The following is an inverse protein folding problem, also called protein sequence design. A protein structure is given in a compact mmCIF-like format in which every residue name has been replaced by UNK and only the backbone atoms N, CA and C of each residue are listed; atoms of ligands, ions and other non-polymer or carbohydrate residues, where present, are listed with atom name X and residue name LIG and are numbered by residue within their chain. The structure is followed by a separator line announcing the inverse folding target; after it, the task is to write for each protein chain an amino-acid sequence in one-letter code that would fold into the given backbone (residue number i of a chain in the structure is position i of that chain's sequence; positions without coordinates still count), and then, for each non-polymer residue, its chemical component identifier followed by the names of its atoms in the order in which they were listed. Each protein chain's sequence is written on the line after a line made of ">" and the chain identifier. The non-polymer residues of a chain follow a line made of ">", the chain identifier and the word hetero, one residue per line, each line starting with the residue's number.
data_IF_118762646860
#
_entry.id   IF_118762646860
#
_cell.length_a   1.000
_cell.length_b   1.000
_cell.length_c   1.000
_cell.angle_alpha   90.00
_cell.angle_beta   90.00
_cell.angle_gamma   90.00
#
_symmetry.space_group_name_H-M   'P 1'
#
loop_
_entity.id
_entity.type
_entity.pdbx_description
1 polymer ?
#
# COMPACT_ATOMS: atom_id res chain seq x y z
N UNK A 1 -12.47 -6.84 3.36
CA UNK A 1 -12.96 -7.27 2.08
C UNK A 1 -12.49 -7.39 1.44
N UNK A 2 -12.07 -5.86 0.73
CA UNK A 2 -11.44 -5.68 -0.56
C UNK A 2 -9.86 -5.83 0.05
N UNK A 3 -8.94 -5.05 1.02
CA UNK A 3 -7.42 -5.60 1.33
C UNK A 3 -6.94 -7.48 0.90
N UNK A 4 -8.32 -7.96 1.56
CA UNK A 4 -7.70 -9.49 1.30
C UNK A 4 -8.07 -10.03 0.26
N UNK A 5 -8.70 -9.49 -0.70
CA UNK A 5 -9.00 -9.74 -2.10
C UNK A 5 -7.55 -9.07 -3.00
N UNK A 6 -6.87 -7.80 -2.74
CA UNK A 6 -5.75 -7.25 -2.73
C UNK A 6 -4.39 -8.03 -3.18
N UNK A 7 -4.50 -8.72 -1.50
CA UNK A 7 -3.78 -9.51 -1.07
C UNK A 7 -3.57 -10.73 -2.16
N UNK A 8 -4.61 -11.52 -1.73
CA UNK A 8 -4.18 -12.64 -2.67
C UNK A 8 -4.43 -12.77 -4.07
N UNK A 9 -5.11 -11.72 -4.49
CA UNK A 9 -4.45 -10.80 -6.22
C UNK A 9 -2.83 -10.82 -6.13
N UNK A 10 -2.17 -10.10 -5.35
CA UNK A 10 -0.76 -10.05 -5.48
C UNK A 10 -0.32 -11.25 -5.14
N UNK A 11 -0.62 -12.16 -3.75
CA UNK A 11 0.20 -13.18 -3.49
C UNK A 11 0.02 -14.47 -4.86
N UNK A 12 -0.94 -13.81 -5.70
CA UNK A 12 -1.24 -15.02 -6.94
C UNK A 12 -0.39 -14.33 -7.79
N UNK A 13 -0.26 -13.44 -8.17
CA UNK A 13 0.62 -12.64 -9.32
C UNK A 13 1.66 -12.37 -9.59
N UNK A 14 2.48 -12.39 -7.63
CA UNK A 14 4.05 -12.43 -7.39
C UNK A 14 4.13 -13.84 -7.01
N UNK A 15 3.43 -14.76 -6.65
CA UNK A 15 3.28 -15.93 -6.05
C UNK A 15 3.81 -17.06 -6.81
N UNK A 16 5.24 -16.64 -7.93
CA UNK A 16 6.14 -17.94 -8.39
C UNK A 16 7.46 -17.86 -7.64
N UNK A 17 7.14 -17.23 -6.82
CA UNK A 17 8.42 -17.64 -5.36
C UNK A 17 8.16 -18.01 -4.24
N UNK A 18 7.30 -18.66 -3.78
CA UNK A 18 6.67 -18.84 -2.42
C UNK A 18 7.49 -17.87 -0.83
N UNK A 19 7.45 -17.21 -0.95
CA UNK A 19 7.96 -16.08 -0.09
C UNK A 19 6.85 -15.32 0.45
N UNK A 20 5.98 -16.07 1.54
CA UNK A 20 5.07 -15.70 2.46
C UNK A 20 6.19 -15.19 3.45
N UNK A 21 6.85 -13.96 3.40
CA UNK A 21 8.08 -13.08 4.10
C UNK A 21 7.34 -12.15 5.26
N UNK A 22 7.70 -11.84 6.60
CA UNK A 22 7.43 -10.62 7.16
C UNK A 22 7.29 -9.57 6.71
N UNK A 23 8.02 -9.07 5.26
CA UNK A 23 8.26 -7.89 4.39
C UNK A 23 6.62 -7.84 4.04
N UNK A 24 5.99 -8.93 3.68
CA UNK A 24 4.59 -9.03 2.84
C UNK A 24 3.54 -8.72 4.13
N UNK A 25 3.78 -8.80 5.22
CA UNK A 25 3.17 -8.90 6.49
C UNK A 25 2.69 -7.31 6.77
N UNK A 26 4.77 -6.74 7.00
CA UNK A 26 4.43 -5.00 7.10
C UNK A 26 3.96 -4.40 5.89
N UNK A 27 4.45 -5.02 4.73
CA UNK A 27 3.49 -4.30 3.76
C UNK A 27 1.70 -4.07 3.82
N UNK A 28 1.21 -5.60 3.50
CA UNK A 28 0.08 -5.10 3.94
C UNK A 28 -0.58 -4.62 4.76
N UNK A 29 -0.43 -4.71 6.27
CA UNK A 29 -0.06 -4.02 7.09
C UNK A 29 -0.15 -2.29 6.66
N UNK A 30 0.59 -1.58 6.26
CA UNK A 30 0.73 -0.13 5.70
C UNK A 30 0.19 0.30 5.25
N UNK A 31 -0.41 -0.83 3.92
CA UNK A 31 -1.77 -0.48 3.20
C UNK A 31 -3.46 -0.06 3.95
N UNK A 32 -3.26 -1.41 4.76
CA UNK A 32 -4.30 -1.16 5.67
C UNK A 32 -4.53 0.22 6.52
N UNK A 33 -3.61 0.83 7.06
CA UNK A 33 -3.25 1.40 7.79
C UNK A 33 -3.75 2.86 7.02
N UNK A 34 -2.83 2.88 5.40
CA UNK A 34 -3.24 3.55 4.89
C UNK A 34 -5.02 4.26 4.62
N UNK A 35 -5.52 2.97 4.29
CA UNK A 35 -7.26 2.91 3.86
C UNK A 35 -7.92 3.09 4.83
N UNK A 36 -7.36 3.12 6.07
CA UNK A 36 -8.40 3.53 7.55
C UNK A 36 -8.11 5.17 7.75
N UNK A 37 -6.67 5.26 7.44
CA UNK A 37 -6.32 7.12 7.97
C UNK A 37 -7.21 7.61 6.21
N UNK A 38 -7.43 7.01 5.43
CA UNK A 38 -7.18 8.12 3.90
C UNK A 38 -9.12 7.75 3.64
N UNK A 39 -9.69 6.78 4.13
CA UNK A 39 -10.96 6.01 3.72
C UNK A 39 -11.00 6.24 2.61
N UNK A 40 -9.94 5.91 1.69
CA UNK A 40 -9.94 5.21 0.36
C UNK A 40 -9.44 3.98 0.19
N UNK A 41 -10.29 3.37 -0.20
CA UNK A 41 -9.91 1.62 -1.29
C UNK A 41 -8.35 1.44 -1.85
N UNK A 42 -7.63 0.70 -1.97
CA UNK A 42 -6.55 0.64 -2.86
C UNK A 42 -6.98 0.51 -4.38
N UNK A 43 -8.14 0.03 -4.65
CA UNK A 43 -9.22 -0.21 -5.61
C UNK A 43 -9.82 0.83 -6.55
N UNK A 44 -10.02 1.92 -5.59
CA UNK A 44 -10.99 3.02 -5.77
C UNK A 44 -10.47 3.64 -7.23
N UNK A 45 -11.12 3.91 -8.22
CA UNK A 45 -10.77 4.49 -9.30
C UNK A 45 -10.18 5.69 -9.72
N UNK A 46 -9.62 6.26 -8.61
CA UNK A 46 -8.87 7.53 -8.40
C UNK A 46 -6.89 7.14 -8.52
N UNK A 47 -6.93 5.69 -8.16
CA UNK A 47 -5.91 4.66 -8.36
C UNK A 47 -5.73 3.91 -9.21
N UNK A 48 -6.53 4.23 -10.57
CA UNK A 48 -6.03 3.03 -12.07
C UNK A 48 -4.93 4.06 -12.96
N UNK A 49 -4.21 3.82 -13.61
CA UNK A 49 -2.81 3.76 -13.83
C UNK A 49 -1.90 3.70 -13.71
N UNK A 50 -1.67 5.00 -13.23
CA UNK A 50 -0.27 5.06 -13.09
C UNK A 50 -0.31 6.33 -10.96
N UNK A 51 -1.23 6.39 -10.97
CA UNK A 51 -1.30 6.52 -8.94
C UNK A 51 -1.71 5.46 -8.40
N UNK A 52 -0.93 5.16 -7.35
CA UNK A 52 -1.19 4.47 -6.18
C UNK A 52 -1.41 4.77 -5.10
N UNK A 53 -2.45 3.98 -4.09
CA UNK A 53 -2.45 4.67 -3.10
C UNK A 53 -1.29 5.18 -1.89
N UNK A 54 -0.15 4.13 -2.60
CA UNK A 54 1.47 4.91 -1.83
C UNK A 54 1.76 6.10 -2.65
N UNK A 55 1.62 6.05 -3.98
CA UNK A 55 2.46 7.21 -4.54
C UNK A 55 1.58 8.65 -3.72
N UNK A 56 -0.01 8.13 -3.80
CA UNK A 56 -1.37 9.52 -3.46
C UNK A 56 -0.47 9.93 -2.42
N UNK A 57 -0.53 8.83 -0.56
CA UNK A 57 -0.02 9.21 0.62
C UNK A 57 1.24 9.84 0.41
N UNK A 58 1.97 9.91 -0.72
CA UNK A 58 3.54 10.39 -0.79
C UNK A 58 3.41 11.58 -1.10
N UNK A 59 2.43 11.65 -2.18
CA UNK A 59 2.08 13.31 -2.69
C UNK A 59 1.51 14.04 -1.58
N UNK A 60 0.76 13.74 -1.00
CA UNK A 60 -0.20 14.61 0.23
C UNK A 60 0.44 14.59 1.25
N UNK A 61 1.77 14.14 1.62
CA UNK A 61 2.57 14.14 2.79
C UNK A 61 3.24 15.61 2.53
N UNK A 62 3.06 16.93 3.91
CA UNK A 62 3.54 18.12 3.06
C UNK A 62 5.38 17.22 3.51
N UNK A 63 6.31 18.51 3.00
CA UNK A 63 7.62 18.20 2.34
C UNK A 63 8.35 17.93 4.15
N UNK A 64 8.11 18.53 5.23
CA UNK A 64 8.29 18.52 6.63
C UNK A 64 8.37 17.06 7.01
N UNK A 65 7.23 15.90 6.95
CA UNK A 65 7.83 14.65 7.34
C UNK A 65 8.74 13.79 6.72
N UNK A 66 8.91 14.06 5.49
CA UNK A 66 10.10 13.93 4.27
C UNK A 66 11.55 13.80 4.91
N UNK A 67 11.62 15.13 5.48
CA UNK A 67 12.81 15.46 6.39
C UNK A 67 13.36 15.31 7.56
N UNK A 68 12.71 14.11 8.21
CA UNK A 68 13.04 13.36 9.36
C UNK A 68 14.53 13.12 9.01
N UNK A 69 15.52 12.77 9.84
CA UNK A 69 16.61 12.93 9.74
C UNK A 69 16.59 11.07 9.80
N UNK A 70 16.91 10.24 9.34
CA UNK A 70 16.83 9.27 9.40
C UNK A 70 18.58 8.81 9.94
N UNK A 71 18.57 8.15 11.69
CA UNK A 71 19.14 7.96 12.75
C UNK A 71 20.02 6.66 12.15
#
# INVERSE_FOLDING_TARGET
>A
ISIINFLVYFLVEYGTGGFVSVKCDVYSYGIVLMEVFTRKRPTDEIFSGHMSLRSWVKESMPSALIDIPRF
#
